data_IF_766986057477
#
_entry.id   IF_766986057477
#
_cell.length_a   1.000
_cell.length_b   1.000
_cell.length_c   1.000
_cell.angle_alpha   90.00
_cell.angle_beta   90.00
_cell.angle_gamma   90.00
#
_symmetry.space_group_name_H-M   'P 1'
#
loop_
_entity.id
_entity.type
_entity.pdbx_description
1 polymer ?
#
# COMPACT_ATOMS: atom_id res chain seq x y z
N UNK A 1 -27.90 11.26 12.79
CA UNK A 1 -26.96 11.30 11.69
C UNK A 1 -25.93 10.62 10.98
N UNK A 2 -25.93 10.08 10.26
CA UNK A 2 -24.56 9.06 9.58
C UNK A 2 -23.23 9.93 9.71
N UNK A 3 -22.13 9.31 10.51
CA UNK A 3 -20.92 9.88 10.16
C UNK A 3 -20.71 8.72 9.43
N UNK A 4 -20.07 9.34 8.04
CA UNK A 4 -19.09 9.07 7.08
C UNK A 4 -17.71 9.09 7.75
N UNK A 5 -17.36 8.14 8.48
CA UNK A 5 -16.16 7.77 8.40
C UNK A 5 -15.13 6.54 8.16
N UNK A 6 -14.23 7.14 6.75
CA UNK A 6 -13.06 6.22 6.34
C UNK A 6 -13.37 6.08 5.16
N UNK A 7 -13.39 6.97 4.24
CA UNK A 7 -12.63 7.16 2.90
C UNK A 7 -11.27 7.95 3.18
N UNK A 8 -10.37 7.59 3.63
CA UNK A 8 -8.86 8.10 3.32
C UNK A 8 -8.43 8.57 1.73
N UNK A 9 -8.50 9.99 1.56
CA UNK A 9 -8.22 10.32 0.06
C UNK A 9 -6.98 9.57 0.07
N UNK A 10 -6.98 8.66 -1.18
CA UNK A 10 -5.82 8.14 -2.18
C UNK A 10 -5.07 9.34 -2.39
N UNK A 11 -3.37 9.59 -2.36
CA UNK A 11 -2.82 10.41 -3.02
C UNK A 11 -2.57 10.08 -4.56
N UNK A 12 -2.76 11.28 -5.00
CA UNK A 12 -2.75 11.44 -6.86
C UNK A 12 -2.03 10.38 -7.31
N UNK A 13 -0.78 9.88 -6.74
CA UNK A 13 0.24 9.15 -7.23
C UNK A 13 -0.39 7.52 -7.47
N UNK A 14 -0.91 6.82 -6.29
CA UNK A 14 -1.58 6.07 -5.33
C UNK A 14 -2.92 5.74 -6.74
N UNK A 15 -3.57 6.90 -6.58
CA UNK A 15 -4.87 6.60 -8.23
C UNK A 15 -3.66 6.49 -9.66
N UNK A 16 -3.47 7.49 -9.40
CA UNK A 16 -2.62 6.95 -10.75
C UNK A 16 -2.09 5.74 -11.09
N UNK A 17 -1.23 4.78 -10.55
CA UNK A 17 -0.65 4.02 -10.83
C UNK A 17 -1.52 2.68 -10.16
N UNK A 18 -2.74 2.60 -9.34
CA UNK A 18 -3.83 1.64 -9.81
C UNK A 18 -4.62 1.46 -10.73
N UNK A 19 -4.85 3.12 -11.54
CA UNK A 19 -5.60 2.87 -12.60
C UNK A 19 -4.65 2.23 -13.60
N UNK A 20 -3.19 2.57 -13.23
CA UNK A 20 -2.24 1.65 -14.86
C UNK A 20 -2.34 0.10 -14.62
N UNK A 21 -2.47 0.24 -13.17
CA UNK A 21 -2.82 -1.40 -12.52
C UNK A 21 -4.02 -2.09 -13.34
N UNK A 22 -5.11 -1.39 -13.19
CA UNK A 22 -6.68 -2.07 -13.91
C UNK A 22 -6.38 -2.05 -15.60
N UNK A 23 -5.93 -1.15 -15.80
CA UNK A 23 -5.32 -1.29 -17.67
C UNK A 23 -4.45 -2.49 -17.89
N UNK A 24 -3.35 -2.67 -16.93
CA UNK A 24 -2.79 -3.78 -17.38
C UNK A 24 -3.33 -5.20 -17.45
N UNK A 25 -4.28 -5.11 -16.36
CA UNK A 25 -5.23 -6.36 -15.70
C UNK A 25 -6.11 -6.46 -16.73
N UNK A 26 -6.81 -5.47 -17.26
CA UNK A 26 -8.29 -5.33 -18.22
C UNK A 26 -9.42 -5.50 -17.02
N UNK A 27 -9.19 -4.93 -15.60
CA UNK A 27 -10.50 -4.86 -14.30
C UNK A 27 -9.52 -4.06 -13.83
N UNK A 28 -10.46 -3.76 -13.23
CA UNK A 28 -10.87 -3.13 -11.85
C UNK A 28 -10.61 -3.52 -10.58
N UNK A 29 -9.61 -2.90 -9.65
CA UNK A 29 -8.96 -3.98 -8.91
C UNK A 29 -9.81 -3.09 -7.09
N UNK A 30 -9.88 -4.05 -6.26
CA UNK A 30 -11.02 -3.64 -4.88
C UNK A 30 -9.87 -2.17 -4.42
N UNK A 31 -10.11 -1.43 -4.08
CA UNK A 31 -9.53 -0.71 -3.33
C UNK A 31 -9.70 -0.52 -2.06
N UNK A 32 -8.06 -0.25 -0.94
CA UNK A 32 -8.16 -0.06 0.37
C UNK A 32 -9.31 -1.94 0.75
N UNK A 33 -9.05 -2.41 -0.02
CA UNK A 33 -9.84 -4.18 0.29
C UNK A 33 -9.32 -4.50 1.44
N UNK A 34 -9.92 -4.96 2.32
CA UNK A 34 -10.14 -5.54 3.64
C UNK A 34 -10.07 -7.29 3.96
N UNK A 35 -9.42 -7.66 3.55
CA UNK A 35 -8.80 -9.46 4.60
C UNK A 35 -9.35 -9.73 5.96
N UNK A 36 -10.58 -10.68 6.32
CA UNK A 36 -10.62 -11.02 7.61
C UNK A 36 -9.31 -11.10 8.49
N UNK A 37 -8.35 -12.05 7.69
CA UNK A 37 -7.52 -12.68 8.39
C UNK A 37 -5.91 -11.47 8.33
N UNK A 38 -6.35 -10.37 7.35
CA UNK A 38 -5.10 -9.66 7.52
C UNK A 38 -5.31 -8.43 8.72
N UNK A 39 -4.76 -8.45 10.09
CA UNK A 39 -5.36 -8.02 11.16
C UNK A 39 -4.27 -6.96 12.49
N UNK A 40 -4.41 -6.03 12.44
CA UNK A 40 -3.39 -4.89 12.79
C UNK A 40 -3.43 -4.94 14.21
N UNK A 41 -2.54 -4.86 14.98
CA UNK A 41 -1.85 -4.78 16.44
C UNK A 41 -3.51 -4.54 17.48
N UNK A 42 -3.96 -5.20 18.63
CA UNK A 42 -4.97 -4.96 19.17
C UNK A 42 -5.02 -3.56 19.82
N UNK A 43 -6.19 -2.56 19.85
CA UNK A 43 -6.20 -1.75 20.37
C UNK A 43 -5.68 -1.39 21.70
N UNK A 44 -4.78 -0.97 22.89
CA UNK A 44 -4.32 -1.08 24.15
C UNK A 44 -5.54 -0.70 25.45
N UNK A 45 -6.52 -0.32 24.83
CA UNK A 45 -7.87 0.38 25.58
C UNK A 45 -9.24 -0.41 25.56
N UNK A 46 -9.02 -1.27 24.13
CA UNK A 46 -10.01 -2.37 23.72
C UNK A 46 -9.90 -3.66 23.65
N UNK A 47 -8.80 -4.21 23.32
CA UNK A 47 -8.38 -5.32 23.45
C UNK A 47 -8.56 -5.85 21.48
N UNK A 48 -9.03 -4.39 20.78
CA UNK A 48 -9.74 -5.30 19.44
C UNK A 48 -8.62 -5.19 18.27
N UNK A 49 -8.77 -5.85 16.98
CA UNK A 49 -8.12 -5.71 16.31
C UNK A 49 -9.02 -4.61 15.11
N UNK A 50 -7.84 -4.38 13.91
CA UNK A 50 -8.80 -3.70 13.31
C UNK A 50 -8.26 -4.28 11.96
N UNK A 51 -8.94 -4.57 10.77
CA UNK A 51 -8.20 -5.23 9.84
C UNK A 51 -7.28 -4.11 8.78
N UNK A 52 -6.51 -4.62 8.69
CA UNK A 52 -5.63 -3.81 7.72
C UNK A 52 -5.68 -3.55 6.28
N UNK A 53 -6.49 -2.15 5.68
CA UNK A 53 -6.46 -2.26 4.31
C UNK A 53 -5.46 -2.57 3.33
N UNK A 54 -5.31 -3.05 2.44
CA UNK A 54 -4.25 -3.36 0.95
C UNK A 54 -4.98 -2.65 0.03
N UNK A 55 -3.92 -1.58 -0.76
CA UNK A 55 -4.05 -0.60 -1.53
C UNK A 55 -5.06 -0.67 -2.60
N UNK A 56 -4.67 -2.19 -3.31
CA UNK A 56 -5.88 -2.23 -4.17
C UNK A 56 -5.68 -4.02 -4.26
N UNK A 57 -6.69 -5.07 -4.78
CA UNK A 57 -6.97 -6.46 -5.00
C UNK A 57 -7.38 -6.78 -6.18
N UNK A 58 -6.94 -7.25 -7.01
CA UNK A 58 -8.10 -8.33 -8.27
C UNK A 58 -8.49 -9.19 -8.03
N UNK A 59 -9.27 -9.92 -7.79
CA UNK A 59 -10.24 -10.89 -7.32
C UNK A 59 -9.82 -11.68 -8.37
N UNK A 60 -9.99 -11.90 -9.65
CA UNK A 60 -9.97 -12.47 -10.88
C UNK A 60 -8.61 -12.48 -11.32
N UNK A 61 -7.28 -12.12 -10.79
CA UNK A 61 -6.10 -11.74 -11.61
C UNK A 61 -5.33 -12.29 -10.12
N UNK A 62 -6.12 -12.29 -9.16
CA UNK A 62 -4.95 -12.66 -7.71
C UNK A 62 -4.27 -11.97 -7.30
N UNK A 63 -3.76 -10.84 -7.35
CA UNK A 63 -2.83 -9.84 -6.92
C UNK A 63 -3.30 -9.22 -6.32
N UNK A 64 -2.62 -8.99 -5.16
CA UNK A 64 -2.77 -7.68 -3.97
C UNK A 64 -1.53 -6.80 -4.59
N UNK A 65 -1.94 -5.59 -4.73
CA UNK A 65 -0.91 -4.42 -5.21
C UNK A 65 -0.76 -3.31 -4.08
N UNK A 66 0.72 -3.12 -3.33
CA UNK A 66 0.81 -1.80 -3.02
C UNK A 66 1.86 -0.48 -3.16
N UNK A 67 1.16 0.57 -3.15
CA UNK A 67 2.01 1.44 -3.66
C UNK A 67 2.50 1.91 -2.62
N UNK A 68 4.16 2.35 -2.74
CA UNK A 68 4.98 2.81 -2.11
C UNK A 68 5.64 3.75 -2.50
N UNK A 69 4.81 4.79 -1.88
CA UNK A 69 5.52 6.39 -2.18
C UNK A 69 6.61 6.61 -1.47
N UNK A 70 7.32 6.09 -0.69
CA UNK A 70 8.56 5.83 0.11
C UNK A 70 9.37 5.23 0.31
N UNK A 71 10.06 4.93 -0.40
CA UNK A 71 11.56 4.48 0.71
C UNK A 71 12.28 5.89 0.62
N UNK A 72 12.80 6.46 1.92
CA UNK A 72 13.69 7.55 2.46
C UNK A 72 14.75 6.21 2.52
N UNK A 73 15.64 5.89 1.77
CA UNK A 73 16.89 5.69 1.81
C UNK A 73 17.86 6.78 2.15
N UNK A 74 17.42 8.16 2.45
CA UNK A 74 18.32 8.92 3.35
C UNK A 74 17.45 8.98 4.75
N UNK A 75 18.81 9.04 6.12
CA UNK A 75 17.93 9.12 7.35
C UNK A 75 17.81 10.50 7.41
N UNK A 76 16.95 11.22 7.11
CA UNK A 76 15.95 12.38 7.18
C UNK A 76 15.76 13.00 8.98
N UNK A 77 16.74 13.13 9.59
CA UNK A 77 16.71 13.42 10.90
C UNK A 77 15.52 14.26 11.12
N UNK A 78 14.80 15.05 10.02
CA UNK A 78 14.05 15.91 10.66
C UNK A 78 12.21 15.39 10.55
N UNK A 79 12.11 14.20 10.06
CA UNK A 79 10.78 13.95 10.33
C UNK A 79 11.05 12.36 10.96
N UNK A 80 11.28 12.10 12.11
CA UNK A 80 11.71 11.73 12.61
C UNK A 80 10.78 12.40 13.99
N UNK A 81 9.64 12.10 13.81
CA UNK A 81 8.80 12.83 15.47
C UNK A 81 9.02 11.29 16.21
N UNK A 82 9.97 11.57 17.15
CA UNK A 82 9.74 10.12 18.20
C UNK A 82 8.81 10.42 18.57
N UNK A 83 7.87 11.21 19.17
CA UNK A 83 7.07 12.02 19.65
C UNK A 83 5.43 11.79 19.53
N UNK A 84 4.99 11.38 18.30
CA UNK A 84 3.92 11.10 17.75
C UNK A 84 3.99 9.26 18.12
N UNK A 85 3.34 9.20 19.42
CA UNK A 85 2.67 7.86 19.98
C UNK A 85 1.47 7.69 19.24
N UNK A 86 1.59 6.38 18.60
CA UNK A 86 0.21 5.92 17.91
C UNK A 86 -0.30 5.16 19.14
N UNK A 87 -1.55 5.09 18.64
CA UNK A 87 -2.84 4.83 20.01
C UNK A 87 -2.20 3.34 20.62
N UNK A 88 -1.35 2.55 20.09
CA UNK A 88 -0.98 1.51 20.70
C UNK A 88 0.50 1.67 21.40
N UNK A 89 0.84 3.21 21.73
CA UNK A 89 1.83 3.35 22.49
C UNK A 89 3.60 3.24 21.70
N UNK A 90 3.58 2.84 19.53
CA UNK A 90 4.23 2.91 19.23
C UNK A 90 4.91 4.17 18.26
N UNK A 91 6.33 4.40 18.16
CA UNK A 91 6.51 4.98 17.11
C UNK A 91 6.29 5.03 15.50
N UNK A 92 5.28 5.93 14.83
CA UNK A 92 4.50 5.69 13.86
C UNK A 92 5.32 4.96 12.05
N UNK A 93 6.53 5.06 12.55
CA UNK A 93 7.13 4.49 11.38
C UNK A 93 7.65 2.56 11.80
N UNK A 94 7.55 2.31 13.26
CA UNK A 94 7.56 0.89 13.58
C UNK A 94 6.50 0.54 13.25
N UNK A 95 5.64 0.71 13.48
CA UNK A 95 3.79 0.31 12.91
C UNK A 95 3.65 0.38 11.84
N UNK A 96 4.57 1.08 10.91
CA UNK A 96 4.43 0.63 9.31
C UNK A 96 4.82 -0.52 8.92
N UNK A 97 6.14 -0.08 9.05
CA UNK A 97 7.39 -1.47 9.08
C UNK A 97 6.84 -2.69 9.33
N UNK A 98 6.00 -2.43 10.91
CA UNK A 98 5.48 -4.21 11.30
C UNK A 98 4.13 -4.51 9.77
N UNK A 99 3.31 -3.38 10.27
CA UNK A 99 2.16 -3.77 8.83
C UNK A 99 2.78 -4.17 7.51
N UNK A 100 3.67 -3.80 7.34
CA UNK A 100 4.15 -4.15 5.60
C UNK A 100 4.58 -5.27 5.72
N UNK A 101 5.48 -5.61 6.82
CA UNK A 101 6.24 -7.13 7.26
C UNK A 101 4.75 -8.05 6.89
N UNK A 102 3.74 -7.69 7.97
CA UNK A 102 2.86 -8.58 8.01
C UNK A 102 1.93 -9.00 6.96
N UNK A 103 1.57 -7.95 5.36
CA UNK A 103 1.11 -7.97 4.53
C UNK A 103 2.21 -8.92 3.61
N UNK A 104 3.29 -8.65 3.79
CA UNK A 104 4.62 -9.57 3.07
C UNK A 104 4.55 -10.78 3.24
N UNK A 105 3.74 -11.50 4.68
CA UNK A 105 4.16 -12.82 5.13
C UNK A 105 2.85 -13.22 4.76
N UNK A 106 1.71 -12.67 5.21
CA UNK A 106 0.13 -12.95 5.23
C UNK A 106 -0.35 -13.56 4.06
N UNK A 107 -0.14 -12.62 3.04
CA UNK A 107 -0.61 -12.40 1.27
C UNK A 107 0.09 -13.36 1.04
N UNK A 108 1.21 -13.91 1.10
CA UNK A 108 1.38 -15.07 -0.25
C UNK A 108 0.87 -16.46 0.95
N UNK A 109 1.11 -16.35 1.83
CA UNK A 109 0.58 -17.75 2.86
C UNK A 109 -1.03 -17.75 2.68
N UNK A 110 -1.79 -16.98 1.77
CA UNK A 110 -3.19 -17.22 1.64
C UNK A 110 -3.34 -17.48 0.19
N UNK A 111 -2.33 -17.96 -0.14
CA UNK A 111 -2.26 -17.75 -1.69
C UNK A 111 -2.37 -16.98 -2.61
N UNK A 112 -2.00 -15.40 -2.47
CA UNK A 112 -2.73 -14.32 -3.09
C UNK A 112 -1.17 -13.52 -3.23
N UNK A 113 -0.69 -13.36 -4.37
CA UNK A 113 0.73 -12.42 -5.02
C UNK A 113 0.29 -11.39 -4.58
N UNK A 114 1.53 -11.14 -3.31
CA UNK A 114 2.08 -9.50 -3.47
C UNK A 114 2.66 -8.92 -4.21
N UNK A 115 2.13 -7.57 -4.58
CA UNK A 115 3.45 -7.07 -6.09
C UNK A 115 3.53 -5.19 -4.85
N UNK A 116 4.51 -5.33 -4.88
CA UNK A 116 5.16 -3.86 -4.64
C UNK A 116 5.06 -3.09 -5.31
N UNK A 117 4.75 -1.53 -6.08
CA UNK A 117 5.23 -0.94 -6.95
C UNK A 117 6.03 0.55 -6.45
N UNK A 118 6.96 0.69 -5.83
CA UNK A 118 7.39 1.51 -5.22
C UNK A 118 7.83 2.87 -6.60
N UNK A 119 7.72 4.53 -5.67
CA UNK A 119 7.64 5.08 -6.10
C UNK A 119 8.84 5.22 -6.89
N UNK A 120 9.84 4.80 -6.75
CA UNK A 120 11.32 5.35 -7.43
C UNK A 120 11.36 4.96 -8.55
N UNK A 121 10.14 4.04 -9.12
CA UNK A 121 10.88 3.48 -10.38
C UNK A 121 9.85 4.47 -11.39
N UNK A 122 9.32 4.92 -10.81
CA UNK A 122 9.07 6.63 -11.96
C UNK A 122 9.65 7.64 -11.86
N UNK A 123 9.72 8.44 -13.30
CA UNK A 123 9.97 9.63 -12.92
C UNK A 123 9.51 10.57 -11.94
N UNK A 124 9.67 11.38 -10.75
CA UNK A 124 9.41 12.30 -9.71
C UNK A 124 9.95 13.10 -9.98
N UNK A 125 9.42 14.45 -9.93
CA UNK A 125 9.10 15.86 -9.66
C UNK A 125 8.80 16.10 -8.69
N UNK A 126 9.13 16.61 -8.14
CA UNK A 126 8.95 16.94 -6.41
C UNK A 126 8.18 16.63 -5.37
N UNK A 127 7.19 16.04 -5.33
CA UNK A 127 6.51 14.80 -4.66
C UNK A 127 5.39 14.11 -5.61
N UNK A 128 5.49 14.42 -6.87
CA UNK A 128 4.46 13.89 -7.77
C UNK A 128 5.21 13.13 -9.23
N UNK A 129 3.86 12.16 -9.29
CA UNK A 129 4.87 11.14 -10.83
C UNK A 129 4.93 12.14 -12.21
N UNK A 130 6.00 12.33 -12.56
CA UNK A 130 5.25 13.07 -14.40
C UNK A 130 4.65 11.80 -14.86
N UNK A 131 3.73 12.19 -15.04
CA UNK A 131 3.22 11.11 -15.82
C UNK A 131 3.39 11.10 -17.02
N UNK A 132 3.92 9.35 -17.18
CA UNK A 132 4.56 9.09 -18.95
C UNK A 132 4.00 8.16 -19.67
N UNK A 133 2.41 7.97 -19.44
CA UNK A 133 1.61 6.91 -19.87
C UNK A 133 2.86 5.55 -20.34
N UNK A 134 2.72 5.46 -21.52
CA UNK A 134 3.72 4.14 -21.90
C UNK A 134 4.86 3.83 -21.16
N UNK A 135 5.65 4.45 -20.49
CA UNK A 135 6.98 4.56 -20.09
C UNK A 135 6.41 3.75 -18.43
N UNK A 136 6.02 4.23 -17.92
CA UNK A 136 4.62 4.04 -16.68
C UNK A 136 3.82 2.82 -16.60
N UNK A 137 3.47 2.50 -17.83
CA UNK A 137 2.68 1.20 -18.20
C UNK A 137 3.68 -0.03 -18.15
N UNK A 138 4.64 0.64 -19.24
CA UNK A 138 6.02 -0.57 -19.08
C UNK A 138 6.18 -1.02 -17.48
N UNK A 139 6.59 0.11 -16.48
CA UNK A 139 7.00 -0.20 -15.62
C UNK A 139 5.76 -1.33 -14.48
N UNK A 140 4.45 -0.75 -14.50
CA UNK A 140 3.36 -1.64 -14.30
C UNK A 140 3.43 -3.01 -14.06
N UNK A 141 3.43 -3.38 -16.04
CA UNK A 141 3.51 -4.27 -16.37
C UNK A 141 4.62 -5.16 -16.10
N UNK A 142 5.52 -4.60 -15.74
CA UNK A 142 6.93 -5.33 -15.41
C UNK A 142 6.45 -5.90 -14.00
N UNK A 143 6.45 -4.92 -13.19
CA UNK A 143 6.30 -5.00 -11.71
C UNK A 143 4.97 -6.73 -11.63
N UNK A 144 4.11 -5.91 -12.35
CA UNK A 144 2.83 -7.78 -12.45
C UNK A 144 3.41 -8.74 -13.32
N UNK A 145 4.53 -8.64 -13.96
CA UNK A 145 4.93 -9.99 -14.74
C UNK A 145 6.38 -10.37 -13.28
N UNK A 146 7.02 -9.88 -12.61
CA UNK A 146 8.24 -10.41 -12.17
C UNK A 146 7.87 -10.81 -10.80
N UNK A 147 6.93 -11.32 -10.42
CA UNK A 147 6.82 -11.73 -9.12
C UNK A 147 6.35 -13.11 -8.78
N UNK A 148 7.07 -14.00 -10.02
CA UNK A 148 6.86 -15.99 -10.15
C UNK A 148 8.08 -16.12 -9.74
N UNK A 149 9.34 -15.34 -8.75
CA UNK A 149 10.35 -15.98 -8.53
C UNK A 149 10.58 -16.17 -7.26
#
# INVERSE_FOLDING_TARGET
MRGRYGQGMANQNEKYVLGLCDEVLGSTGLRQHRFEWLEGDPSPNTGRRMTLPVDAYWPDHAPVVEFHEKQHTEQVRHFDKPDVMTVSGMHRGMQRKRYDDRRRELVPAHGIRLVIVPMSDFEVRRSNIVQRHDEDLAVVRYALQEGSG
#
